data_IF_694687798153
#
_entry.id   IF_694687798153
#
_cell.length_a   1.000
_cell.length_b   1.000
_cell.length_c   1.000
_cell.angle_alpha   90.00
_cell.angle_beta   90.00
_cell.angle_gamma   90.00
#
_symmetry.space_group_name_H-M   'P 1'
#
loop_
_entity.id
_entity.type
_entity.pdbx_description
1 polymer ?
#
# COMPACT_ATOMS: atom_id res chain seq x y z
N UNK A 1 19.20 25.53 -37.54
CA UNK A 1 17.87 24.11 -37.75
C UNK A 1 17.65 23.80 -36.62
N UNK A 2 16.98 23.73 -35.67
CA UNK A 2 16.88 22.72 -34.49
C UNK A 2 15.60 22.07 -34.85
N UNK A 3 16.32 20.59 -34.92
CA UNK A 3 15.32 19.58 -34.88
C UNK A 3 14.78 18.64 -33.55
N UNK A 4 13.98 18.58 -33.00
CA UNK A 4 13.02 17.43 -32.83
C UNK A 4 14.02 16.40 -31.54
N UNK A 5 13.96 16.26 -30.86
CA UNK A 5 12.17 16.23 -29.97
C UNK A 5 11.74 15.05 -29.66
N UNK A 6 11.93 14.18 -28.71
CA UNK A 6 11.52 13.08 -27.90
C UNK A 6 12.11 12.48 -27.12
N UNK A 7 11.67 13.08 -25.97
CA UNK A 7 12.39 12.18 -24.63
C UNK A 7 11.17 11.71 -24.17
N UNK A 8 10.17 10.92 -24.13
CA UNK A 8 9.08 10.50 -23.73
C UNK A 8 9.25 10.07 -22.23
N UNK A 9 8.61 11.38 -21.61
CA UNK A 9 8.41 11.63 -20.27
C UNK A 9 8.17 10.50 -19.40
N UNK A 10 8.94 9.83 -18.80
CA UNK A 10 8.59 8.99 -17.72
C UNK A 10 8.40 10.34 -16.31
N UNK A 11 6.92 10.51 -16.29
CA UNK A 11 6.19 11.39 -15.54
C UNK A 11 6.54 11.11 -13.99
N UNK A 12 7.57 11.48 -13.24
CA UNK A 12 7.90 11.30 -12.38
C UNK A 12 7.34 12.22 -11.16
N UNK A 13 5.82 11.06 -11.31
CA UNK A 13 4.79 11.18 -10.30
C UNK A 13 5.55 11.15 -8.39
N UNK A 14 5.42 11.89 -8.01
CA UNK A 14 5.63 12.35 -6.30
C UNK A 14 5.10 11.20 -5.52
N UNK A 15 5.95 10.25 -5.38
CA UNK A 15 5.46 9.15 -4.45
C UNK A 15 4.89 9.51 -3.39
N UNK A 16 3.86 8.79 -3.30
CA UNK A 16 2.71 9.41 -1.92
C UNK A 16 3.38 8.40 -0.50
N UNK A 17 3.88 8.71 0.15
CA UNK A 17 4.41 8.07 1.51
C UNK A 17 3.37 7.88 2.53
N UNK A 18 2.78 6.63 2.96
CA UNK A 18 2.04 6.20 4.60
C UNK A 18 3.52 5.85 5.37
N UNK A 19 3.49 6.34 6.42
CA UNK A 19 3.87 6.05 7.76
C UNK A 19 3.40 5.55 8.53
N UNK A 20 3.17 4.38 9.03
CA UNK A 20 3.15 3.31 10.21
C UNK A 20 4.04 3.33 11.46
N UNK A 21 3.12 3.58 12.82
CA UNK A 21 4.30 3.27 13.65
C UNK A 21 3.05 1.95 14.05
N UNK A 22 3.36 1.26 14.57
CA UNK A 22 3.40 -0.72 15.06
C UNK A 22 3.27 -0.45 16.17
N UNK A 23 4.42 0.56 16.74
CA UNK A 23 5.01 0.23 18.78
C UNK A 23 3.14 0.23 19.24
N UNK A 24 2.76 -1.19 19.89
CA UNK A 24 2.03 -1.41 21.12
C UNK A 24 0.68 -2.22 19.98
N UNK A 25 0.73 -2.14 18.89
CA UNK A 25 -0.19 -3.09 17.81
C UNK A 25 -0.43 -4.18 18.98
N UNK A 26 -1.84 -4.52 19.38
CA UNK A 26 -1.89 -5.40 20.18
C UNK A 26 -3.05 -6.03 18.92
N UNK A 27 -4.21 -5.95 18.23
CA UNK A 27 -4.99 -6.61 17.56
C UNK A 27 -4.67 -6.41 15.84
N UNK A 28 -5.55 -7.17 15.12
CA UNK A 28 -5.79 -6.97 13.86
C UNK A 28 -6.17 -5.26 13.53
N UNK A 29 -7.33 -4.87 13.89
CA UNK A 29 -7.93 -3.61 14.12
C UNK A 29 -6.79 -2.59 14.23
N UNK A 30 -5.80 -2.98 14.84
CA UNK A 30 -5.01 -1.64 15.07
C UNK A 30 -4.05 -1.42 14.01
N UNK A 31 -3.97 -2.49 13.40
CA UNK A 31 -3.11 -2.10 12.00
C UNK A 31 -4.20 -1.87 10.40
N UNK A 32 -5.57 -2.18 10.51
CA UNK A 32 -6.56 -1.62 9.97
C UNK A 32 -6.72 0.02 9.65
N UNK A 33 -6.92 0.02 11.10
CA UNK A 33 -7.23 1.96 11.84
C UNK A 33 -5.96 2.54 11.44
N UNK A 34 -4.63 1.79 11.75
CA UNK A 34 -3.57 2.76 11.42
C UNK A 34 -3.70 3.12 10.27
N UNK A 35 -3.79 2.10 9.36
CA UNK A 35 -3.63 2.17 7.90
C UNK A 35 -4.75 2.93 7.18
N UNK A 36 -5.88 3.01 7.49
CA UNK A 36 -7.28 3.15 6.65
C UNK A 36 -7.00 5.04 7.20
N UNK A 37 -7.03 5.30 8.64
CA UNK A 37 -6.77 6.62 8.88
C UNK A 37 -5.47 7.59 8.10
N UNK A 38 -4.46 6.83 7.70
CA UNK A 38 -3.26 7.56 6.56
C UNK A 38 -3.95 7.86 5.13
N UNK A 39 -4.50 6.38 5.07
CA UNK A 39 -4.83 6.69 3.73
C UNK A 39 -6.44 7.93 3.22
N UNK A 40 -6.98 7.85 4.57
CA UNK A 40 -8.02 8.95 4.26
C UNK A 40 -9.03 8.04 3.81
N UNK A 41 -9.34 6.93 4.41
CA UNK A 41 -10.14 5.86 4.05
C UNK A 41 -11.59 6.29 4.88
N UNK A 42 -13.00 6.46 4.53
CA UNK A 42 -14.05 6.59 4.79
C UNK A 42 -14.60 6.01 5.89
N UNK A 43 -15.44 6.15 6.59
CA UNK A 43 -16.04 5.44 7.79
C UNK A 43 -16.28 4.57 7.77
N UNK A 44 -16.78 4.10 6.41
CA UNK A 44 -17.46 2.97 5.95
C UNK A 44 -16.78 1.78 4.96
N UNK A 45 -15.43 1.75 4.64
CA UNK A 45 -14.60 0.94 4.90
C UNK A 45 -13.68 -0.08 5.52
N UNK A 46 -14.56 -1.04 5.06
CA UNK A 46 -14.28 -2.38 6.27
C UNK A 46 -12.42 -2.96 6.21
N UNK A 47 -12.62 -3.59 7.79
CA UNK A 47 -11.49 -3.58 7.77
C UNK A 47 -10.91 -5.22 7.78
N UNK A 48 -10.90 -5.22 6.22
CA UNK A 48 -10.88 -7.00 5.72
C UNK A 48 -9.76 -6.93 4.93
N UNK A 49 -8.61 -7.88 3.92
CA UNK A 49 -7.86 -7.80 2.91
C UNK A 49 -8.49 -7.91 1.72
N UNK A 50 -9.59 -8.21 1.48
CA UNK A 50 -10.46 -7.86 0.22
C UNK A 50 -11.51 -6.57 0.45
N UNK A 51 -11.29 -5.49 1.22
CA UNK A 51 -11.71 -4.52 1.01
C UNK A 51 -10.22 -3.33 0.67
N UNK A 52 -9.18 -4.01 1.30
CA UNK A 52 -7.93 -3.02 0.77
C UNK A 52 -7.55 -3.35 -0.61
N UNK A 53 -7.67 -4.54 -1.04
CA UNK A 53 -7.31 -5.13 -2.48
C UNK A 53 -8.50 -4.01 -3.42
N UNK A 54 -9.91 -4.09 -3.11
CA UNK A 54 -10.72 -3.17 -3.81
C UNK A 54 -10.04 -1.36 -3.65
N UNK A 55 -9.51 -1.08 -2.10
CA UNK A 55 -9.39 0.24 -2.03
C UNK A 55 -7.88 0.70 -2.91
N UNK A 56 -7.10 -0.14 -2.59
CA UNK A 56 -5.91 0.30 -3.11
C UNK A 56 -4.83 -0.19 -4.19
N UNK A 57 -5.82 -1.06 -4.70
CA UNK A 57 -5.67 -1.79 -6.52
C UNK A 57 -6.27 -1.18 -7.10
N UNK A 58 -7.86 -1.76 -6.89
CA UNK A 58 -9.14 -1.53 -7.75
C UNK A 58 -9.30 -0.62 -8.25
N UNK A 59 -10.00 0.05 -7.28
CA UNK A 59 -10.09 1.67 -7.05
C UNK A 59 -9.59 2.46 -6.65
N UNK A 60 -10.34 3.73 -6.34
CA UNK A 60 -9.97 4.85 -5.80
C UNK A 60 -10.76 5.82 -4.85
N UNK A 61 -10.77 4.93 -3.64
CA UNK A 61 -12.05 5.42 -2.73
C UNK A 61 -11.02 6.10 -1.43
N UNK A 62 -9.87 5.77 -1.58
CA UNK A 62 -8.50 6.18 -0.79
C UNK A 62 -8.01 7.87 -0.81
N UNK A 63 -8.10 9.20 -0.01
CA UNK A 63 -7.54 9.72 -0.60
C UNK A 63 -6.36 10.11 -1.02
N UNK A 64 -5.23 9.16 -0.63
CA UNK A 64 -4.18 8.88 -1.12
C UNK A 64 -4.19 7.91 -2.14
N UNK A 65 -4.09 8.70 -3.21
CA UNK A 65 -3.47 7.86 -4.96
C UNK A 65 -2.71 7.27 -4.98
N UNK A 66 -2.21 6.44 -5.70
CA UNK A 66 -1.07 5.32 -5.94
C UNK A 66 -0.17 6.81 -7.21
N UNK A 67 0.91 6.71 -7.25
CA UNK A 67 1.81 5.57 -6.81
C UNK A 67 1.90 5.91 -5.04
N UNK A 68 2.09 4.87 -4.42
CA UNK A 68 1.68 4.78 -2.42
C UNK A 68 3.18 3.83 -2.26
N UNK A 69 3.81 4.41 -1.47
CA UNK A 69 4.59 3.45 -0.19
C UNK A 69 3.94 3.14 1.28
N UNK A 70 3.53 2.54 1.35
CA UNK A 70 3.93 2.25 2.83
C UNK A 70 4.98 1.46 3.90
N UNK A 71 5.51 2.06 5.07
CA UNK A 71 6.27 1.75 5.65
C UNK A 71 6.08 1.83 7.08
N UNK A 72 5.85 0.89 7.57
CA UNK A 72 5.36 0.42 9.04
C UNK A 72 7.15 -0.15 9.87
N UNK A 73 7.31 0.77 10.78
CA UNK A 73 8.29 0.68 12.15
C UNK A 73 7.65 -0.25 13.43
N UNK A 74 8.85 -0.79 14.05
CA UNK A 74 8.31 -0.67 15.21
C UNK A 74 7.34 -2.49 15.37
N UNK A 75 7.58 -3.24 14.42
CA UNK A 75 6.96 -4.46 14.43
C UNK A 75 7.25 -5.83 15.49
N UNK A 76 8.74 -5.35 15.94
CA UNK A 76 9.48 -6.24 16.89
C UNK A 76 8.55 -5.76 18.16
N UNK A 77 7.98 -5.26 18.63
CA UNK A 77 7.33 -4.62 20.01
C UNK A 77 5.70 -4.85 19.69
N UNK A 78 4.83 -5.00 17.98
CA UNK A 78 3.76 -5.61 17.54
C UNK A 78 3.27 -7.00 18.52
N UNK A 79 2.35 -7.27 18.80
CA UNK A 79 1.84 -8.28 18.91
C UNK A 79 1.79 -9.57 17.93
N UNK A 80 2.18 -10.89 18.04
CA UNK A 80 1.95 -11.64 17.26
C UNK A 80 0.91 -11.64 16.14
N UNK A 81 -0.19 -11.44 16.29
CA UNK A 81 -1.48 -11.79 15.72
C UNK A 81 -1.69 -10.01 14.70
N UNK A 82 -1.44 -9.39 15.10
CA UNK A 82 -1.47 -8.00 14.45
C UNK A 82 -0.01 -7.94 13.80
N UNK A 83 0.66 -8.33 13.81
CA UNK A 83 2.04 -8.89 12.99
C UNK A 83 1.65 -10.17 11.93
N UNK A 84 0.98 -10.70 12.75
CA UNK A 84 0.63 -12.29 11.12
C UNK A 84 -0.70 -11.64 10.46
N UNK A 85 -1.21 -10.24 10.96
CA UNK A 85 -2.43 -9.87 10.01
C UNK A 85 -1.80 -8.95 9.19
N UNK A 86 -0.93 -8.30 9.41
CA UNK A 86 0.13 -7.48 8.39
C UNK A 86 0.79 -8.39 7.17
N UNK A 87 1.05 -9.06 7.69
CA UNK A 87 1.87 -10.05 6.73
C UNK A 87 1.18 -10.69 5.62
N UNK A 88 -0.09 -11.20 6.67
CA UNK A 88 -1.09 -11.67 5.39
C UNK A 88 -1.49 -10.47 4.29
N UNK A 89 -1.83 -9.44 4.55
CA UNK A 89 -2.36 -8.10 3.84
C UNK A 89 -1.39 -8.13 2.72
N UNK A 90 -0.04 -7.57 3.67
CA UNK A 90 0.83 -7.74 2.17
C UNK A 90 1.19 -8.59 1.11
N UNK A 91 1.52 -9.60 1.53
CA UNK A 91 1.08 -11.28 0.70
C UNK A 91 -0.01 -11.24 0.10
N UNK A 92 -1.26 -10.61 0.47
CA UNK A 92 -2.77 -10.42 -0.89
C UNK A 92 -2.31 -9.69 -1.51
N UNK A 93 -1.98 -8.56 -1.44
CA UNK A 93 -1.44 -7.31 -2.28
C UNK A 93 -0.41 -7.56 -3.09
N UNK A 94 0.72 -8.36 -2.67
CA UNK A 94 1.29 -8.77 -3.87
C UNK A 94 1.28 -9.69 -5.04
N UNK A 95 -0.45 -10.22 -4.78
CA UNK A 95 -0.46 -10.69 -5.48
C UNK A 95 -1.04 -10.14 -7.02
N UNK A 96 -1.34 -8.94 -6.72
CA UNK A 96 -1.68 -8.01 -7.62
C UNK A 96 -1.10 -6.97 -8.25
N UNK A 97 0.42 -6.93 -7.87
CA UNK A 97 1.54 -6.06 -8.56
C UNK A 97 2.71 -5.58 -7.30
N UNK A 98 1.63 -5.74 -6.26
CA UNK A 98 2.77 -4.68 -5.25
C UNK A 98 3.70 -5.50 -5.16
N UNK A 99 4.59 -4.56 -4.53
CA UNK A 99 5.69 -5.26 -3.90
C UNK A 99 6.03 -5.26 -2.16
N UNK A 100 6.47 -6.27 -1.18
CA UNK A 100 6.10 -6.24 -0.32
C UNK A 100 7.62 -6.98 0.57
N UNK A 101 8.32 -5.77 0.97
CA UNK A 101 9.32 -6.28 2.03
C UNK A 101 8.77 -6.52 3.44
N UNK A 102 8.93 -7.45 4.30
CA UNK A 102 8.75 -7.70 5.75
C UNK A 102 9.99 -8.18 6.61
N UNK A 103 10.14 -7.88 7.63
CA UNK A 103 11.60 -7.94 8.14
C UNK A 103 10.45 -8.06 9.63
N UNK A 104 11.88 -8.73 10.77
CA UNK A 104 10.84 -8.51 12.52
C UNK A 104 10.60 -7.21 12.97
N UNK A 105 11.50 -6.04 12.33
CA UNK A 105 10.88 -4.52 13.00
C UNK A 105 10.62 -3.82 12.21
N UNK A 106 10.79 -4.21 11.25
CA UNK A 106 10.25 -3.57 9.64
C UNK A 106 9.14 -3.97 8.37
N UNK A 107 8.15 -2.97 8.10
CA UNK A 107 7.58 -3.76 6.83
C UNK A 107 7.73 -2.28 5.78
N UNK A 108 7.44 -2.94 4.49
CA UNK A 108 7.33 -2.12 3.54
C UNK A 108 6.26 -2.35 2.52
N UNK A 109 5.50 -1.81 2.27
CA UNK A 109 4.69 -2.14 0.80
C UNK A 109 4.61 -1.14 -0.27
N UNK A 110 4.97 -1.39 -1.55
CA UNK A 110 4.99 -0.28 -2.54
C UNK A 110 3.97 -0.62 -3.90
N UNK A 111 3.41 0.37 -4.13
CA UNK A 111 2.51 0.12 -5.64
C UNK A 111 2.53 1.19 -6.24
N UNK A 112 3.12 0.61 -7.70
CA UNK A 112 3.21 1.70 -8.31
C UNK A 112 1.95 2.08 -9.38
N UNK A 113 1.94 3.42 -9.99
CA UNK A 113 0.45 3.88 -11.13
C UNK A 113 -0.05 2.63 -11.92
N UNK A 114 1.11 1.85 -12.22
CA UNK A 114 0.67 0.84 -13.50
C UNK A 114 -0.04 -0.55 -12.91
N UNK A 115 -0.41 -0.96 -11.30
CA UNK A 115 -0.96 -2.28 -10.80
C UNK A 115 -1.98 -2.51 -11.56
N UNK A 116 -2.92 -1.70 -11.84
CA UNK A 116 -4.43 -1.76 -12.05
C UNK A 116 -4.16 -2.17 -13.86
N UNK A 117 -2.93 -1.86 -14.87
CA UNK A 117 -2.94 -1.87 -16.02
C UNK A 117 -2.57 -3.23 -16.44
N UNK A 118 -1.55 -4.38 -14.95
CA UNK A 118 -1.15 -5.49 -15.17
C UNK A 118 -2.53 -6.63 -15.53
N UNK A 119 -3.78 -6.43 -14.61
CA UNK A 119 -5.19 -6.96 -14.80
C UNK A 119 -5.75 -6.98 -15.89
N UNK A 120 -5.59 -5.74 -17.12
CA UNK A 120 -6.31 -5.42 -18.24
C UNK A 120 -5.78 -6.44 -19.45
N UNK A 121 -4.85 -7.22 -19.04
CA UNK A 121 -4.20 -8.23 -20.10
C UNK A 121 -4.31 -7.50 -21.50
N UNK A 122 -4.13 -6.04 -21.37
CA UNK A 122 -2.78 -5.22 -22.47
C UNK A 122 -1.94 -5.36 -22.45
N UNK A 123 -0.64 -6.31 -22.88
CA UNK A 123 0.69 -5.93 -23.27
C UNK A 123 0.65 -5.47 -24.73
#
# INVERSE_FOLDING_TARGET
MIQHGRVEGQEVRTMNIVELDAQHWKTPSDFYSALLRKLGAPEWHGESIPALIDSMIVGDINEVATPLRVVVTGLDTASKVAFDELTKAFSALTKYGAVANINSDRASLDIADNVSAFLDGRA
#
